data_IF_726493393197
#
_entry.id   IF_726493393197
#
_cell.length_a   1.000
_cell.length_b   1.000
_cell.length_c   1.000
_cell.angle_alpha   90.00
_cell.angle_beta   90.00
_cell.angle_gamma   90.00
#
_symmetry.space_group_name_H-M   'P 1'
#
loop_
_entity.id
_entity.type
_entity.pdbx_description
1 polymer ?
#
# COMPACT_ATOMS: atom_id res chain seq x y z
N UNK A 1 -25.10 11.53 -3.76
CA UNK A 1 -24.26 13.00 -4.58
C UNK A 1 -22.94 12.46 -5.04
N UNK A 2 -22.42 12.63 -6.50
CA UNK A 2 -20.96 12.57 -6.78
C UNK A 2 -20.35 13.86 -5.91
N UNK A 3 -18.61 13.56 -5.49
CA UNK A 3 -18.25 14.80 -5.02
C UNK A 3 -18.03 16.17 -6.19
N UNK A 4 -18.05 15.26 -7.28
CA UNK A 4 -17.96 16.62 -8.43
C UNK A 4 -19.33 17.71 -8.44
N UNK A 5 -20.20 17.05 -8.58
CA UNK A 5 -21.73 17.59 -8.16
C UNK A 5 -21.96 18.36 -7.23
N UNK A 6 -21.64 17.70 -5.64
CA UNK A 6 -21.72 19.01 -4.48
C UNK A 6 -20.91 20.27 -4.83
N UNK A 7 -19.36 20.19 -5.66
CA UNK A 7 -18.66 21.39 -5.80
C UNK A 7 -19.66 22.28 -7.09
N UNK A 8 -20.13 21.83 -8.26
CA UNK A 8 -20.40 22.13 -9.17
C UNK A 8 -22.18 22.62 -8.57
N UNK A 9 -22.48 22.15 -8.05
CA UNK A 9 -23.85 23.02 -7.37
C UNK A 9 -23.71 23.84 -6.28
N UNK A 10 -22.69 23.85 -5.48
CA UNK A 10 -22.37 25.07 -4.43
C UNK A 10 -21.72 26.20 -5.64
N UNK A 11 -20.41 26.45 -6.81
CA UNK A 11 -20.20 27.00 -7.38
C UNK A 11 -20.16 26.45 -9.08
N UNK A 12 -20.97 26.56 -10.18
CA UNK A 12 -21.07 26.22 -11.26
C UNK A 12 -19.58 26.84 -11.87
N UNK A 13 -18.99 27.66 -11.59
CA UNK A 13 -18.09 28.27 -12.39
C UNK A 13 -16.77 27.44 -12.04
N UNK A 14 -16.57 26.95 -10.97
CA UNK A 14 -15.69 25.62 -11.02
C UNK A 14 -15.59 24.76 -11.50
N UNK A 15 -15.34 24.40 -13.10
CA UNK A 15 -15.54 23.23 -13.92
C UNK A 15 -14.39 21.98 -13.80
N UNK A 16 -13.08 22.52 -13.53
CA UNK A 16 -12.34 21.37 -13.24
C UNK A 16 -12.57 20.57 -11.79
N UNK A 17 -13.30 20.49 -11.83
CA UNK A 17 -13.49 19.30 -10.18
C UNK A 17 -13.34 18.12 -10.82
N UNK A 18 -12.04 17.60 -9.53
CA UNK A 18 -11.60 16.31 -9.72
C UNK A 18 -12.80 14.85 -9.32
N UNK A 19 -12.85 13.92 -9.77
CA UNK A 19 -13.91 12.95 -10.11
C UNK A 19 -13.98 12.48 -8.48
N UNK A 20 -12.81 12.53 -7.68
CA UNK A 20 -13.03 12.28 -6.16
C UNK A 20 -11.84 12.63 -5.32
N UNK A 21 -12.42 11.98 -4.37
CA UNK A 21 -11.04 12.68 -3.02
C UNK A 21 -10.36 11.46 -2.56
N UNK A 22 -8.98 11.78 -1.97
CA UNK A 22 -8.67 10.68 -0.78
C UNK A 22 -8.83 11.24 0.30
N UNK A 23 -8.86 10.59 1.27
CA UNK A 23 -9.30 10.87 2.80
C UNK A 23 -7.82 10.13 3.81
N UNK A 24 -7.51 11.26 4.28
CA UNK A 24 -6.29 10.80 5.44
C UNK A 24 -6.83 11.81 6.88
N UNK A 25 -7.51 10.52 7.83
CA UNK A 25 -8.42 11.14 8.77
C UNK A 25 -8.30 12.86 8.29
N UNK A 26 -8.07 13.99 8.98
CA UNK A 26 -8.69 15.28 8.51
C UNK A 26 -8.00 15.92 7.28
N UNK A 27 -7.33 15.07 6.60
CA UNK A 27 -6.91 16.05 5.51
C UNK A 27 -8.13 15.55 4.13
N UNK A 28 -8.42 16.66 3.30
CA UNK A 28 -8.66 15.96 1.95
C UNK A 28 -7.48 16.34 1.24
N UNK A 29 -7.22 14.93 0.20
CA UNK A 29 -6.22 15.38 -1.06
C UNK A 29 -6.84 14.89 -2.00
N UNK A 30 -6.98 15.84 -2.95
CA UNK A 30 -7.61 16.02 -4.57
C UNK A 30 -6.03 15.72 -5.42
N UNK A 31 -6.52 14.74 -6.33
CA UNK A 31 -5.58 14.70 -7.69
C UNK A 31 -5.85 15.13 -8.84
N UNK A 32 -5.02 16.26 -9.17
CA UNK A 32 -5.47 16.99 -10.80
C UNK A 32 -3.61 17.00 -11.32
N UNK A 33 -3.71 17.08 -12.62
CA UNK A 33 -2.63 17.52 -13.19
C UNK A 33 -2.58 19.33 -13.33
N UNK A 34 -3.79 19.20 -13.42
CA UNK A 34 -4.47 20.81 -13.76
C UNK A 34 -4.70 22.02 -12.22
N UNK A 35 -4.08 22.74 -12.12
CA UNK A 35 -4.32 23.58 -10.81
C UNK A 35 -5.91 23.97 -10.76
N UNK A 36 -6.04 23.65 -9.51
CA UNK A 36 -7.41 23.87 -8.77
C UNK A 36 -7.17 25.10 -8.40
N UNK A 37 -8.35 25.79 -8.37
CA UNK A 37 -8.31 27.15 -7.55
C UNK A 37 -8.97 26.87 -6.02
N UNK A 38 -8.12 27.84 -5.30
CA UNK A 38 -8.54 27.91 -3.66
C UNK A 38 -9.68 28.11 -3.45
N UNK A 39 -10.59 28.53 -4.11
CA UNK A 39 -12.41 28.66 -3.58
C UNK A 39 -12.96 27.05 -3.40
N UNK A 40 -12.60 25.93 -4.39
CA UNK A 40 -12.49 24.86 -4.04
C UNK A 40 -12.41 24.23 -2.62
N UNK A 41 -11.11 24.81 -1.90
CA UNK A 41 -11.20 24.28 -0.56
C UNK A 41 -11.90 25.02 0.48
N UNK A 42 -12.36 26.39 -0.02
CA UNK A 42 -12.97 27.16 0.90
C UNK A 42 -14.87 26.28 0.57
N UNK A 43 -14.97 25.72 -0.23
CA UNK A 43 -16.28 25.18 -0.42
C UNK A 43 -15.92 23.58 0.30
N UNK A 44 -15.03 22.97 0.10
CA UNK A 44 -14.44 22.06 0.44
C UNK A 44 -14.94 21.89 2.77
N UNK A 45 -13.71 22.91 3.37
CA UNK A 45 -14.23 23.12 4.10
C UNK A 45 -15.16 22.97 5.23
N UNK A 46 -15.75 24.16 4.01
CA UNK A 46 -17.54 24.57 4.74
C UNK A 46 -18.48 23.56 4.50
N UNK A 47 -17.99 22.12 3.68
CA UNK A 47 -18.98 21.39 3.62
C UNK A 47 -18.65 20.08 4.40
N UNK A 48 -17.50 19.58 4.60
CA UNK A 48 -17.36 18.81 5.42
C UNK A 48 -16.32 18.82 6.43
N UNK A 49 -17.39 18.54 7.47
CA UNK A 49 -16.96 19.12 9.30
C UNK A 49 -15.42 18.26 9.55
N UNK A 50 -15.15 17.19 9.26
CA UNK A 50 -13.83 16.58 9.47
C UNK A 50 -12.82 17.20 8.34
N UNK A 51 -12.86 17.69 7.44
CA UNK A 51 -11.68 18.21 6.86
C UNK A 51 -11.45 19.48 7.47
N UNK A 52 -9.98 19.73 7.86
CA UNK A 52 -9.27 20.72 8.11
C UNK A 52 -7.90 21.37 7.07
N UNK A 53 -8.04 20.58 6.07
CA UNK A 53 -6.48 20.85 5.13
C UNK A 53 -7.24 20.20 4.19
N UNK A 54 -7.12 21.35 2.81
CA UNK A 54 -7.31 20.56 1.40
C UNK A 54 -5.94 20.72 0.61
N UNK A 55 -5.40 19.41 0.45
CA UNK A 55 -4.11 19.14 -0.23
C UNK A 55 -4.21 19.00 -1.87
N UNK A 56 -3.63 19.66 -3.27
CA UNK A 56 -3.53 19.35 -4.25
C UNK A 56 -2.14 18.46 -4.19
N UNK A 57 -2.33 16.83 -5.02
CA UNK A 57 -1.69 16.68 -5.45
C UNK A 57 -1.22 16.50 -7.02
N UNK A 58 -0.33 16.99 -7.63
CA UNK A 58 -0.53 17.01 -9.11
C UNK A 58 0.54 15.79 -9.80
N UNK A 59 1.66 15.57 -8.89
CA UNK A 59 2.58 14.07 -9.25
C UNK A 59 3.04 13.40 -7.87
N UNK A 60 3.70 12.09 -8.53
CA UNK A 60 4.70 11.80 -7.52
C UNK A 60 5.95 11.25 -8.46
N UNK A 61 7.28 11.76 -7.52
CA UNK A 61 8.16 12.02 -7.78
C UNK A 61 9.32 10.46 -7.01
N UNK A 62 10.49 10.11 -8.54
CA UNK A 62 11.19 9.06 -7.74
C UNK A 62 10.80 8.01 -7.65
N UNK A 63 11.92 6.86 -7.40
CA UNK A 63 12.01 5.79 -6.61
C UNK A 63 11.17 5.07 -5.57
N UNK A 64 11.71 6.78 -4.60
CA UNK A 64 10.97 6.86 -3.45
C UNK A 64 9.48 7.43 -3.40
N UNK A 65 8.98 7.28 -4.42
CA UNK A 65 7.65 7.37 -4.79
C UNK A 65 7.04 8.93 -4.17
N UNK A 66 7.79 10.22 -3.73
CA UNK A 66 7.19 11.23 -2.96
C UNK A 66 6.54 12.14 -3.54
N UNK A 67 5.10 11.77 -2.67
CA UNK A 67 4.28 13.27 -3.43
C UNK A 67 4.21 14.34 -3.69
N UNK A 68 4.12 15.04 -4.76
CA UNK A 68 4.30 16.29 -4.84
C UNK A 68 3.05 17.14 -4.99
N UNK A 69 2.70 17.89 -3.38
CA UNK A 69 1.86 18.06 -2.89
C UNK A 69 1.51 19.79 -2.41
N UNK A 70 0.75 20.43 -2.75
CA UNK A 70 0.39 21.83 -2.15
C UNK A 70 -1.17 21.53 -1.62
N UNK A 71 -0.63 23.10 -0.52
CA UNK A 71 -2.25 23.19 0.20
C UNK A 71 -2.79 24.01 -0.79
N UNK A 72 -4.13 24.05 -0.65
CA UNK A 72 -5.33 24.71 -1.38
C UNK A 72 -5.82 25.63 -0.57
N UNK A 73 -6.18 25.06 0.75
CA UNK A 73 -6.57 25.59 1.79
C UNK A 73 -6.81 25.05 2.93
N UNK A 74 -7.30 25.58 4.14
CA UNK A 74 -7.29 25.02 5.58
C UNK A 74 -5.79 25.00 6.24
N UNK A 75 -5.36 24.49 7.40
CA UNK A 75 -4.18 24.29 8.25
C UNK A 75 -3.13 23.75 6.72
N UNK A 76 -2.25 24.25 7.37
CA UNK A 76 -0.91 23.81 6.67
C UNK A 76 -0.08 22.74 7.67
N UNK A 77 -0.55 21.50 7.75
CA UNK A 77 -0.14 20.43 8.34
C UNK A 77 -0.48 19.05 7.35
N UNK A 78 0.75 18.46 6.62
CA UNK A 78 0.51 17.42 6.05
C UNK A 78 0.55 16.29 6.96
N UNK A 79 0.37 16.53 7.77
CA UNK A 79 0.95 14.89 9.19
C UNK A 79 -0.54 14.69 9.65
N UNK A 80 -0.71 14.05 9.67
CA UNK A 80 -2.21 13.24 10.18
C UNK A 80 -2.12 11.78 10.81
N UNK A 81 -3.14 11.28 12.20
CA UNK A 81 -3.41 10.32 12.16
C UNK A 81 -4.69 9.78 11.50
N UNK A 82 -4.70 8.90 10.67
CA UNK A 82 -5.75 7.86 9.97
C UNK A 82 -5.90 6.97 10.33
N UNK A 83 -7.06 6.35 10.55
CA UNK A 83 -7.96 5.33 11.36
C UNK A 83 -8.42 4.32 10.16
N UNK A 84 -8.14 3.25 9.83
CA UNK A 84 -9.41 2.47 8.77
C UNK A 84 -8.96 0.93 9.63
N UNK A 85 -10.28 0.62 9.65
CA UNK A 85 -10.44 -1.03 10.22
C UNK A 85 -9.80 -1.15 11.81
N UNK A 86 -9.73 -0.22 12.58
CA UNK A 86 -9.32 -0.56 13.77
C UNK A 86 -7.64 0.16 14.02
N UNK A 87 -7.03 0.00 12.53
CA UNK A 87 -5.64 0.30 12.52
C UNK A 87 -5.66 2.11 13.07
N UNK A 88 -4.67 2.11 13.14
CA UNK A 88 -3.65 3.85 13.48
C UNK A 88 -2.44 3.68 12.54
N UNK A 89 -3.03 5.25 11.49
CA UNK A 89 -1.38 5.37 10.98
C UNK A 89 -1.39 6.31 11.15
N UNK A 90 -0.15 6.96 11.88
CA UNK A 90 0.33 8.07 11.77
C UNK A 90 0.71 8.22 10.32
N UNK A 91 0.74 9.35 9.46
CA UNK A 91 1.14 9.54 8.12
C UNK A 91 1.38 11.07 8.09
N UNK A 92 2.61 10.99 6.90
CA UNK A 92 2.63 12.46 6.21
C UNK A 92 3.02 12.28 5.12
N UNK A 93 1.54 12.92 4.23
CA UNK A 93 1.07 12.87 2.68
C UNK A 93 1.75 13.65 2.25
N UNK A 94 3.07 14.46 2.55
CA UNK A 94 4.05 14.87 1.75
C UNK A 94 4.82 14.31 1.37
N UNK A 95 5.14 12.89 2.15
CA UNK A 95 6.96 12.15 2.21
C UNK A 95 6.43 11.10 1.93
N UNK A 96 5.26 10.46 2.11
CA UNK A 96 4.98 8.75 2.25
C UNK A 96 3.73 8.70 1.53
N UNK A 97 3.60 7.36 0.70
CA UNK A 97 2.77 7.15 -0.38
C UNK A 97 1.67 6.06 0.93
N UNK A 98 0.45 6.86 1.14
CA UNK A 98 -0.51 5.61 2.02
C UNK A 98 -1.38 5.61 0.51
N UNK A 99 -2.09 4.81 -0.13
CA UNK A 99 -3.38 4.26 -0.67
C UNK A 99 -4.76 3.62 -0.28
N UNK A 100 -5.60 4.87 -0.08
CA UNK A 100 -6.94 4.64 0.88
C UNK A 100 -7.45 3.81 -0.20
N UNK A 101 -7.25 3.63 -1.72
CA UNK A 101 -8.02 2.81 -2.10
C UNK A 101 -7.62 1.42 -2.33
N UNK A 102 -6.45 1.01 -1.75
CA UNK A 102 -6.09 -0.13 -1.04
C UNK A 102 -7.24 -0.99 0.46
N UNK A 103 -7.82 -0.36 0.48
CA UNK A 103 -8.90 -0.56 1.91
C UNK A 103 -9.42 -1.88 1.83
N UNK A 104 -9.70 -2.13 0.43
CA UNK A 104 -10.57 -4.03 0.40
C UNK A 104 -9.59 -4.66 0.66
N UNK A 105 -8.12 -4.03 -0.22
CA UNK A 105 -7.22 -5.64 0.20
C UNK A 105 -6.80 -5.82 1.29
N UNK A 106 -6.47 -4.59 2.40
CA UNK A 106 -6.40 -4.69 3.65
C UNK A 106 -7.06 -5.55 4.06
N UNK A 107 -8.52 -5.32 4.23
CA UNK A 107 -9.84 -6.08 4.98
C UNK A 107 -9.59 -7.71 4.57
N UNK A 108 -9.66 -7.73 3.29
CA UNK A 108 -9.58 -9.27 2.70
C UNK A 108 -8.36 -10.08 3.42
N UNK A 109 -6.70 -9.08 2.92
CA UNK A 109 -5.83 -9.61 3.89
C UNK A 109 -5.81 -10.49 5.21
N UNK A 110 -7.10 -9.59 5.91
CA UNK A 110 -7.33 -10.00 7.60
C UNK A 110 -7.89 -11.02 7.40
N UNK A 111 -8.57 -11.35 6.70
CA UNK A 111 -9.59 -12.58 6.26
C UNK A 111 -9.00 -13.97 5.88
N UNK A 112 -7.56 -13.89 5.44
CA UNK A 112 -6.91 -14.61 4.37
C UNK A 112 -5.75 -15.30 5.48
N UNK A 113 -5.17 -14.52 6.13
CA UNK A 113 -3.96 -14.53 7.36
C UNK A 113 -4.83 -15.22 8.59
N UNK A 114 -4.03 -16.60 8.94
CA UNK A 114 -4.55 -17.28 9.64
C UNK A 114 -3.57 -17.44 11.26
N UNK A 115 -4.40 -17.19 12.44
CA UNK A 115 -3.49 -17.51 13.55
C UNK A 115 -2.38 -17.91 13.62
N UNK A 116 -1.31 -17.23 14.39
CA UNK A 116 -0.29 -18.75 14.33
C UNK A 116 1.04 -18.57 13.03
N UNK A 117 0.38 -17.93 11.96
CA UNK A 117 1.29 -17.42 10.85
C UNK A 117 2.44 -16.44 11.26
N UNK A 118 3.56 -17.01 10.26
CA UNK A 118 4.60 -15.28 10.50
C UNK A 118 4.59 -14.78 9.30
N UNK A 119 4.53 -13.47 9.33
CA UNK A 119 4.07 -12.71 8.15
C UNK A 119 5.40 -11.90 8.30
N UNK A 120 6.21 -12.34 6.56
CA UNK A 120 7.06 -11.21 6.29
C UNK A 120 6.67 -10.14 5.53
N UNK A 121 6.64 -9.03 6.05
CA UNK A 121 6.43 -7.51 4.51
C UNK A 121 7.91 -7.06 4.02
N UNK A 122 7.78 -7.60 2.92
CA UNK A 122 9.22 -7.09 2.43
C UNK A 122 9.42 -5.59 2.12
N UNK A 123 8.35 -4.87 1.79
CA UNK A 123 7.78 -3.73 1.55
C UNK A 123 7.48 -2.98 2.53
N UNK A 124 7.39 -2.51 3.86
CA UNK A 124 5.99 -2.41 4.48
C UNK A 124 5.64 -1.24 4.26
N UNK A 125 6.28 -0.14 4.05
CA UNK A 125 5.96 1.10 4.15
C UNK A 125 5.62 1.27 5.35
N UNK A 126 4.58 2.33 5.70
CA UNK A 126 4.15 2.53 6.99
C UNK A 126 3.68 1.73 7.89
N UNK A 127 3.71 0.54 7.18
CA UNK A 127 2.68 -0.57 7.58
C UNK A 127 1.35 -0.94 7.08
N UNK A 128 1.70 -1.04 5.76
CA UNK A 128 0.31 -0.51 4.45
C UNK A 128 -0.31 -1.80 4.12
N UNK A 129 0.10 -3.19 4.24
CA UNK A 129 -0.78 -4.20 4.49
C UNK A 129 -0.54 -5.17 5.53
N UNK A 130 0.76 -4.11 6.21
CA UNK A 130 0.88 -5.67 7.75
C UNK A 130 0.10 -5.10 9.01
N UNK A 131 -0.31 -4.10 9.03
CA UNK A 131 -0.95 -3.31 10.43
C UNK A 131 -2.05 -3.94 11.02
N UNK A 132 -2.90 -3.67 9.57
CA UNK A 132 -4.42 -4.45 10.03
C UNK A 132 -4.32 -6.15 10.14
N UNK A 133 -3.80 -7.13 9.70
CA UNK A 133 -3.87 -8.38 10.24
C UNK A 133 -2.99 -8.28 11.71
N UNK A 134 -1.66 -7.56 11.56
CA UNK A 134 -0.85 -8.14 12.74
C UNK A 134 -1.91 -7.21 14.45
N UNK A 135 -3.48 -6.20 14.16
CA UNK A 135 -4.13 -6.12 15.37
C UNK A 135 -4.92 -7.18 15.15
N UNK A 136 -5.48 -7.71 14.21
CA UNK A 136 -7.09 -8.40 14.00
C UNK A 136 -6.33 -9.83 14.29
N UNK A 137 -4.82 -10.64 14.30
CA UNK A 137 -4.63 -11.63 14.66
C UNK A 137 -3.68 -12.07 15.08
N UNK A 138 -3.77 -13.29 15.58
CA UNK A 138 -3.03 -14.10 16.59
C UNK A 138 -1.44 -14.23 16.35
N UNK A 139 -0.40 -13.15 15.27
CA UNK A 139 0.49 -13.05 14.34
C UNK A 139 1.59 -12.96 14.53
N UNK A 140 2.94 -13.34 14.49
CA UNK A 140 4.09 -12.88 14.46
C UNK A 140 4.39 -11.88 13.03
N UNK A 141 5.38 -10.59 13.04
CA UNK A 141 6.14 -10.63 11.96
C UNK A 141 7.19 -9.78 12.18
N UNK A 142 7.48 -10.54 10.49
CA UNK A 142 9.20 -9.21 10.14
C UNK A 142 8.93 -8.30 9.10
N UNK A 143 8.97 -7.22 9.60
CA UNK A 143 8.54 -5.78 8.62
C UNK A 143 9.91 -5.27 8.16
N UNK A 144 10.48 -5.41 7.22
CA UNK A 144 10.96 -4.34 6.51
C UNK A 144 10.63 -3.28 5.21
N UNK A 145 11.63 -1.67 5.76
CA UNK A 145 11.35 -0.73 5.08
C UNK A 145 12.61 -0.03 4.90
N UNK A 146 13.27 -0.05 3.53
CA UNK A 146 14.48 0.91 3.47
C UNK A 146 14.53 2.59 3.83
N UNK A 147 13.53 2.92 3.40
CA UNK A 147 13.60 4.44 3.83
C UNK A 147 13.17 5.10 4.99
N UNK A 148 14.75 5.33 5.34
CA UNK A 148 14.70 5.90 7.05
C UNK A 148 13.54 6.61 7.53
N UNK A 149 12.95 7.41 6.73
CA UNK A 149 12.01 8.36 7.12
C UNK A 149 10.63 7.56 7.15
N UNK A 150 10.51 6.63 6.22
CA UNK A 150 9.05 5.50 6.70
C UNK A 150 9.21 4.89 7.29
N UNK A 151 10.02 4.63 7.42
CA UNK A 151 10.72 3.64 9.07
C UNK A 151 10.58 3.99 9.84
N UNK A 152 10.80 5.53 10.00
CA UNK A 152 10.63 5.83 11.60
C UNK A 152 9.19 5.74 12.29
N UNK A 153 8.17 6.05 10.58
CA UNK A 153 6.45 6.08 10.94
C UNK A 153 5.88 5.08 11.15
N UNK A 154 6.60 3.93 10.51
CA UNK A 154 6.53 2.28 10.77
C UNK A 154 6.68 1.95 12.34
N UNK A 155 7.65 2.59 13.01
CA UNK A 155 7.91 2.27 14.33
C UNK A 155 6.85 2.76 14.90
N UNK A 156 6.42 4.04 15.10
CA UNK A 156 5.87 4.95 15.21
C UNK A 156 4.08 4.25 15.53
N UNK A 157 3.60 3.84 14.21
CA UNK A 157 2.40 2.83 14.01
C UNK A 157 2.71 1.92 14.73
N UNK A 158 3.76 1.05 14.39
CA UNK A 158 3.57 -0.25 15.64
C UNK A 158 3.38 -0.12 16.93
N UNK A 159 3.96 0.81 17.69
CA UNK A 159 3.73 1.63 18.85
C UNK A 159 2.41 1.58 19.56
N UNK A 160 1.67 2.38 18.22
CA UNK A 160 0.45 3.72 18.57
C UNK A 160 -0.48 2.10 18.34
N UNK A 161 -0.64 1.29 17.71
CA UNK A 161 -1.45 0.17 17.85
C UNK A 161 -1.21 -0.93 19.02
N UNK A 162 -0.15 -0.51 19.41
CA UNK A 162 0.02 -1.88 21.12
C UNK A 162 0.66 -3.22 20.54
N UNK A 163 1.32 -3.25 19.29
CA UNK A 163 1.58 -4.36 18.65
C UNK A 163 3.49 -4.76 19.37
N UNK A 164 3.31 -6.22 19.73
CA UNK A 164 4.73 -6.66 20.29
C UNK A 164 5.21 -7.63 19.63
N UNK A 165 5.09 -8.92 18.93
CA UNK A 165 5.24 -9.98 17.97
C UNK A 165 5.40 -9.41 16.79
N UNK A 166 6.87 -8.35 16.68
CA UNK A 166 7.14 -8.20 15.28
C UNK A 166 8.81 -7.46 15.41
N UNK A 167 9.35 -7.82 14.33
CA UNK A 167 10.97 -7.92 14.44
C UNK A 167 10.84 -6.67 13.12
N UNK A 168 11.36 -5.38 13.32
CA UNK A 168 11.10 -4.51 12.48
C UNK A 168 12.85 -3.95 11.76
N UNK A 169 13.10 -3.92 10.58
CA UNK A 169 14.29 -3.93 9.75
C UNK A 169 14.32 -2.79 9.11
N UNK A 170 15.31 -1.71 9.51
CA UNK A 170 15.48 -0.61 7.93
C UNK A 170 16.71 -0.93 7.46
N UNK A 171 16.15 -1.61 6.31
CA UNK A 171 17.27 -1.70 5.32
C UNK A 171 16.54 -2.85 4.05
N UNK A 172 17.25 -2.55 2.61
CA UNK A 172 16.51 -3.14 1.68
C UNK A 172 16.34 -4.68 1.94
N UNK A 173 15.11 -5.35 1.36
CA UNK A 173 14.97 -6.76 1.78
C UNK A 173 15.31 -7.56 1.11
N UNK A 174 16.55 -7.34 0.20
CA UNK A 174 17.42 -8.26 -0.57
C UNK A 174 18.57 -8.35 0.55
N UNK A 175 18.71 -7.98 1.75
CA UNK A 175 20.02 -7.80 2.66
C UNK A 175 19.60 -8.46 3.88
N UNK A 176 18.04 -8.79 4.22
CA UNK A 176 17.95 -9.24 5.24
C UNK A 176 18.50 -11.19 5.74
N UNK A 177 18.91 -10.73 6.71
CA UNK A 177 19.69 -12.07 6.89
C UNK A 177 19.21 -13.09 7.73
N UNK A 178 17.68 -13.69 7.15
CA UNK A 178 16.91 -14.42 7.92
C UNK A 178 16.06 -15.25 6.66
N UNK A 179 16.31 -16.87 7.20
CA UNK A 179 15.86 -17.93 6.46
C UNK A 179 14.36 -18.65 6.95
N UNK A 180 13.77 -19.17 5.70
CA UNK A 180 12.81 -20.33 6.69
C UNK A 180 12.35 -19.77 7.23
N UNK A 181 11.52 -18.83 7.66
CA UNK A 181 10.77 -18.17 8.77
C UNK A 181 9.16 -17.87 8.38
N UNK A 182 9.04 -17.56 7.20
CA UNK A 182 7.81 -16.70 7.09
C UNK A 182 6.74 -18.28 6.25
N UNK A 183 5.64 -17.89 6.61
CA UNK A 183 4.24 -18.70 6.23
C UNK A 183 3.34 -17.59 5.19
N UNK A 184 3.94 -16.51 5.19
CA UNK A 184 3.50 -15.70 4.69
C UNK A 184 4.44 -14.81 4.01
N UNK A 185 4.45 -14.40 2.86
CA UNK A 185 5.71 -12.98 2.19
C UNK A 185 4.62 -11.94 1.78
N UNK A 186 4.36 -10.60 1.84
CA UNK A 186 3.90 -9.67 1.11
C UNK A 186 5.23 -8.74 0.59
N UNK A 187 4.83 -8.50 -0.92
CA UNK A 187 5.56 -8.09 -2.16
C UNK A 187 4.86 -7.28 -2.65
N UNK A 188 4.74 -5.84 -1.15
CA UNK A 188 3.87 -4.91 -1.88
C UNK A 188 4.26 -3.85 -2.98
N UNK A 189 5.45 -4.01 -3.49
CA UNK A 189 6.49 -3.22 -4.26
C UNK A 189 5.76 -3.80 -5.50
N UNK A 190 5.45 -2.67 -6.96
CA UNK A 190 5.07 -3.11 -8.58
C UNK A 190 6.31 -3.71 -8.87
N UNK A 191 7.75 -2.69 -8.93
CA UNK A 191 8.93 -3.69 -9.13
C UNK A 191 9.67 -4.23 -9.00
N UNK A 192 8.64 -5.41 -8.34
CA UNK A 192 9.83 -6.51 -8.13
C UNK A 192 9.91 -7.31 -8.82
N UNK A 193 11.94 -7.60 -8.86
CA UNK A 193 12.57 -7.94 -9.68
C UNK A 193 12.74 -9.38 -9.38
N UNK A 194 14.01 -10.40 -10.02
CA UNK A 194 14.51 -11.39 -9.94
C UNK A 194 15.25 -11.71 -8.51
N UNK A 195 15.66 -10.50 -8.23
CA UNK A 195 17.05 -10.83 -7.34
C UNK A 195 15.67 -10.56 -5.68
N UNK A 196 14.86 -9.66 -5.39
CA UNK A 196 13.75 -10.07 -4.68
C UNK A 196 13.09 -11.14 -4.66
N UNK A 197 12.57 -11.88 -5.48
CA UNK A 197 11.99 -13.21 -5.36
C UNK A 197 12.78 -14.50 -5.17
N UNK A 198 14.43 -14.31 -5.30
CA UNK A 198 15.71 -15.38 -4.67
C UNK A 198 15.51 -14.61 -3.31
N UNK A 199 15.47 -13.44 -2.79
CA UNK A 199 15.42 -13.19 -1.73
C UNK A 199 14.52 -13.65 -0.39
N UNK A 200 12.52 -13.55 -1.24
CA UNK A 200 11.58 -14.28 -0.90
C UNK A 200 11.84 -15.90 -0.69
N UNK A 201 12.00 -16.57 -1.72
CA UNK A 201 12.65 -17.61 -1.66
C UNK A 201 13.41 -18.03 -0.10
N UNK A 202 14.32 -17.40 0.11
CA UNK A 202 15.33 -18.05 0.79
C UNK A 202 14.25 -17.76 2.38
N UNK A 203 13.71 -16.82 2.61
CA UNK A 203 12.72 -16.56 3.86
C UNK A 203 11.84 -16.86 4.06
N UNK A 204 11.14 -17.68 3.06
CA UNK A 204 10.07 -18.61 2.74
C UNK A 204 10.53 -20.16 3.41
N UNK A 205 9.45 -20.38 4.33
CA UNK A 205 9.46 -21.98 4.80
C UNK A 205 9.61 -22.70 3.97
N UNK A 206 9.63 -24.07 4.37
CA UNK A 206 9.18 -25.18 3.14
C UNK A 206 7.80 -24.91 1.92
N UNK A 207 6.49 -24.44 3.14
CA UNK A 207 5.19 -24.22 2.38
C UNK A 207 5.38 -22.59 2.65
N UNK A 208 4.79 -21.75 2.07
CA UNK A 208 4.80 -20.14 2.17
C UNK A 208 3.82 -19.83 1.27
N UNK A 209 2.97 -18.63 1.16
CA UNK A 209 2.38 -17.89 0.51
C UNK A 209 2.72 -16.98 0.04
N UNK A 210 2.69 -16.37 -1.02
CA UNK A 210 3.83 -15.08 -1.79
C UNK A 210 2.74 -14.14 -2.19
N UNK A 211 2.49 -12.89 -1.88
CA UNK A 211 1.48 -11.80 -2.27
C UNK A 211 2.25 -10.97 -3.04
N UNK A 212 2.12 -10.88 -4.93
CA UNK A 212 2.80 -10.10 -5.75
C UNK A 212 1.79 -9.22 -6.03
N UNK A 213 2.21 -8.14 -6.23
CA UNK A 213 1.61 -6.87 -6.30
C UNK A 213 1.93 -6.06 -7.91
N UNK A 214 2.17 -6.55 -9.01
CA UNK A 214 2.37 -6.04 -10.15
C UNK A 214 1.63 -4.49 -10.67
N UNK A 215 2.07 -3.70 -11.29
CA UNK A 215 1.54 -3.33 -11.89
C UNK A 215 1.56 -3.14 -13.61
N UNK A 216 0.31 -4.04 -14.31
CA UNK A 216 0.29 -4.74 -15.88
C UNK A 216 -0.15 -3.70 -16.43
N UNK A 217 -0.19 -3.68 -17.62
CA UNK A 217 -1.04 -3.50 -18.57
C UNK A 217 -2.39 -4.42 -19.00
N UNK A 218 -3.48 -3.52 -18.92
CA UNK A 218 -4.97 -4.45 -19.06
C UNK A 218 -4.93 -5.21 -20.30
N UNK A 219 -5.24 -6.06 -20.07
CA UNK A 219 -5.03 -8.13 -20.75
C UNK A 219 -3.92 -8.39 -20.82
N UNK A 220 -2.51 -8.09 -20.08
CA UNK A 220 -1.49 -8.65 -19.99
C UNK A 220 -1.68 -9.58 -18.54
N UNK A 221 -2.25 -10.19 -17.89
CA UNK A 221 -2.27 -10.67 -16.60
C UNK A 221 -1.90 -11.94 -17.06
N UNK A 222 -1.90 -12.96 -17.84
CA UNK A 222 -1.60 -14.06 -18.61
C UNK A 222 -0.04 -14.57 -18.73
N UNK A 223 0.60 -12.81 -19.36
CA UNK A 223 2.01 -12.60 -19.78
C UNK A 223 2.48 -12.50 -18.32
N UNK A 224 2.30 -11.71 -17.36
CA UNK A 224 3.08 -11.46 -16.26
C UNK A 224 2.71 -12.78 -15.34
N UNK A 225 2.08 -13.69 -15.07
CA UNK A 225 1.90 -14.80 -14.26
C UNK A 225 2.68 -15.67 -15.57
N UNK A 226 3.27 -15.91 -16.71
CA UNK A 226 4.10 -16.74 -17.35
C UNK A 226 5.72 -16.22 -17.01
N UNK A 227 5.88 -15.10 -16.62
CA UNK A 227 6.89 -14.76 -16.19
C UNK A 227 7.14 -15.13 -15.14
N UNK A 228 6.46 -15.03 -13.82
CA UNK A 228 6.48 -15.57 -12.05
C UNK A 228 6.76 -17.17 -12.68
N UNK A 229 5.78 -17.48 -12.96
CA UNK A 229 5.65 -19.20 -13.34
C UNK A 229 7.37 -20.20 -13.95
N UNK A 230 7.59 -19.01 -14.87
CA UNK A 230 8.86 -19.44 -15.53
C UNK A 230 9.92 -18.68 -14.37
N UNK A 231 10.11 -18.23 -13.44
CA UNK A 231 11.25 -18.20 -12.54
C UNK A 231 10.92 -19.12 -11.65
N UNK A 232 9.69 -19.26 -10.64
CA UNK A 232 9.86 -20.43 -10.22
C UNK A 232 10.43 -21.69 -10.66
N UNK A 233 10.00 -22.42 -12.06
CA UNK A 233 10.22 -23.42 -12.70
C UNK A 233 11.80 -23.32 -12.48
N UNK A 234 12.50 -21.90 -13.17
CA UNK A 234 14.42 -21.84 -12.77
C UNK A 234 14.69 -21.84 -11.35
N UNK A 235 14.20 -22.09 -10.47
CA UNK A 235 14.65 -22.56 -8.84
C UNK A 235 13.86 -23.39 -8.70
N UNK A 236 13.46 -24.23 -9.65
CA UNK A 236 13.00 -25.78 -9.02
C UNK A 236 12.11 -25.83 -7.29
N UNK A 237 10.85 -24.43 -7.69
CA UNK A 237 10.06 -24.79 -6.45
C UNK A 237 8.47 -25.09 -7.54
N UNK A 238 7.91 -26.10 -6.50
CA UNK A 238 6.69 -25.77 -6.81
C UNK A 238 5.77 -25.15 -6.57
N UNK A 239 4.86 -24.62 -7.37
CA UNK A 239 4.21 -23.87 -6.71
C UNK A 239 2.71 -24.04 -7.44
N UNK A 240 1.62 -23.07 -6.90
CA UNK A 240 -0.03 -23.24 -7.30
C UNK A 240 -0.52 -22.05 -7.12
N UNK A 241 -1.05 -21.13 -8.12
CA UNK A 241 -1.69 -19.96 -8.30
C UNK A 241 -3.13 -20.17 -6.96
N UNK A 242 -2.64 -19.67 -5.94
CA UNK A 242 -4.21 -19.56 -5.12
C UNK A 242 -5.33 -18.31 -5.75
N UNK A 243 -5.06 -17.06 -6.00
CA UNK A 243 -6.05 -16.46 -6.41
C UNK A 243 -5.35 -15.73 -7.54
N UNK A 244 -5.93 -14.76 -8.73
CA UNK A 244 -5.74 -12.89 -9.06
C UNK A 244 -6.84 -12.35 -8.24
N UNK A 245 -6.66 -10.86 -8.05
CA UNK A 245 -7.32 -9.98 -7.87
C UNK A 245 -7.04 -9.09 -8.43
N UNK A 246 -8.07 -8.03 -8.97
CA UNK A 246 -7.73 -6.55 -9.23
C UNK A 246 -7.88 -5.47 -8.53
N UNK A 247 -6.61 -4.64 -7.81
CA UNK A 247 -7.08 -3.81 -7.07
C UNK A 247 -7.67 -2.60 -7.24
N UNK A 248 -6.89 -2.10 -8.69
CA UNK A 248 -7.74 -1.00 -8.75
C UNK A 248 -7.38 -0.87 -10.31
N UNK A 249 -7.60 0.03 -10.65
CA UNK A 249 -7.18 0.92 -11.99
C UNK A 249 -6.24 2.11 -11.60
N UNK A 250 -4.81 1.42 -11.76
CA UNK A 250 -3.68 2.71 -11.60
C UNK A 250 -3.47 3.83 -12.72
N UNK A 251 -3.64 3.32 -14.05
CA UNK A 251 -3.61 4.15 -15.08
C UNK A 251 -4.79 4.31 -16.04
N UNK A 252 -5.28 4.92 -17.46
CA UNK A 252 -6.03 3.95 -18.12
C UNK A 252 -5.64 3.03 -19.16
N UNK A 253 -4.63 2.77 -19.03
CA UNK A 253 -3.90 1.50 -19.37
C UNK A 253 -3.24 0.89 -18.83
N UNK A 254 -3.47 0.92 -17.09
CA UNK A 254 -2.93 -0.11 -16.18
C UNK A 254 -3.46 -0.12 -14.97
N UNK A 255 -3.18 -1.27 -14.22
CA UNK A 255 -4.24 -1.94 -13.57
C UNK A 255 -3.34 -2.69 -12.10
N UNK A 256 -3.57 -2.34 -11.20
CA UNK A 256 -3.24 -2.84 -10.14
C UNK A 256 -3.55 -4.33 -9.79
N UNK A 257 -2.70 -5.31 -9.63
CA UNK A 257 -3.12 -6.99 -9.68
C UNK A 257 -2.40 -7.41 -8.46
N UNK A 258 -2.98 -8.19 -7.53
CA UNK A 258 -2.56 -8.96 -6.70
C UNK A 258 -2.30 -10.50 -7.46
N UNK A 259 -1.67 -11.10 -7.17
CA UNK A 259 -1.40 -12.69 -7.59
C UNK A 259 -0.83 -13.19 -6.23
N UNK A 260 -1.53 -14.07 -5.60
CA UNK A 260 -1.09 -15.08 -4.13
C UNK A 260 -0.98 -16.38 -5.35
N UNK A 261 0.41 -16.56 -4.69
CA UNK A 261 1.22 -18.02 -4.77
C UNK A 261 1.56 -18.80 -3.70
N UNK A 262 1.09 -20.26 -3.41
CA UNK A 262 1.73 -21.07 -2.54
C UNK A 262 2.34 -22.06 -3.13
N UNK A 263 4.15 -21.35 -2.71
CA UNK A 263 4.58 -22.16 -2.93
C UNK A 263 5.18 -23.21 -2.21
N UNK A 264 6.15 -24.54 -2.40
CA UNK A 264 6.47 -25.49 -1.63
C UNK A 264 7.87 -25.77 -2.11
N UNK A 265 8.89 -25.72 -1.53
CA UNK A 265 10.17 -25.68 -1.75
C UNK A 265 10.78 -27.91 -1.92
N UNK A 266 11.38 -27.90 -2.38
CA UNK A 266 11.60 -29.42 -2.82
C UNK A 266 12.78 -29.96 -1.74
N UNK A 267 12.36 -31.29 -1.24
CA UNK A 267 13.39 -31.19 -0.02
C UNK A 267 14.46 -31.72 -0.71
N UNK A 268 15.75 -31.56 -0.48
CA UNK A 268 16.78 -31.25 -0.81
C UNK A 268 17.17 -32.99 -0.28
#
# INVERSE_FOLDING_TARGET
MKFRDIISNIDPSITNTPGGYSRYGHIMLLRSSSKLPSKMAEIILSHYPWCQSVYQQTDTKGISRIPEIKLLGGIDNPKTLHIENGAKYNIDISRITFSPGNRYLRERLVNEIKDSEHLVDMFSAVGNLSLQPLIHKKISATLIEQNEYTYSYLQKNIKLNGIQDVELYNLDSRKIDKENIADRIFMGYHDVDKTHLISALKIAKKTCIIHLHPIIVIGELDNQIKIYNDFFNQQNINFEILSTHKIKNYSPKKEHIEIQYKITKNSN
#
